data_IF_941059983713
#
_entry.id   IF_941059983713
#
_cell.length_a   1.000
_cell.length_b   1.000
_cell.length_c   1.000
_cell.angle_alpha   90.00
_cell.angle_beta   90.00
_cell.angle_gamma   90.00
#
_symmetry.space_group_name_H-M   'P 1'
#
loop_
_entity.id
_entity.type
_entity.pdbx_description
1 polymer ?
#
# COMPACT_ATOMS: atom_id res chain seq x y z
N UNK A 1 -10.85 8.20 -14.43
CA UNK A 1 -9.21 8.02 -14.34
C UNK A 1 -8.71 6.73 -13.50
N UNK A 2 -8.92 5.46 -13.70
CA UNK A 2 -9.18 4.83 -12.56
C UNK A 2 -7.52 4.80 -12.71
N UNK A 3 -6.84 5.22 -11.51
CA UNK A 3 -5.46 4.58 -11.57
C UNK A 3 -5.79 3.21 -10.78
N UNK A 4 -4.75 2.57 -10.03
CA UNK A 4 -4.87 1.05 -9.46
C UNK A 4 -5.09 0.93 -8.49
N UNK A 5 -6.05 0.48 -7.67
CA UNK A 5 -6.34 0.41 -6.34
C UNK A 5 -6.16 -1.33 -6.21
N UNK A 6 -5.31 -1.12 -4.68
CA UNK A 6 -5.09 -2.60 -4.58
C UNK A 6 -6.40 -3.30 -4.02
N UNK A 7 -6.10 -4.56 -3.88
CA UNK A 7 -7.61 -5.57 -3.55
C UNK A 7 -7.51 -5.70 -2.17
N UNK A 8 -6.05 -5.47 -0.80
CA UNK A 8 -6.22 -5.43 0.48
C UNK A 8 -6.96 -3.98 0.87
N UNK A 9 -8.05 -4.09 1.69
CA UNK A 9 -8.25 -3.13 3.00
C UNK A 9 -7.34 -2.19 3.31
N UNK A 10 -7.36 -1.02 2.76
CA UNK A 10 -6.75 -0.13 3.56
C UNK A 10 -6.82 1.01 4.33
N UNK A 11 -6.34 1.04 5.87
CA UNK A 11 -6.42 2.33 6.87
C UNK A 11 -5.47 3.14 7.40
N UNK A 12 -5.76 4.14 7.31
CA UNK A 12 -4.75 4.88 8.34
C UNK A 12 -4.63 5.14 9.84
N UNK A 13 -3.61 4.84 10.33
CA UNK A 13 -3.61 4.80 11.40
C UNK A 13 -1.72 4.54 12.04
N UNK A 14 -1.54 4.55 13.30
CA UNK A 14 -0.37 4.82 13.74
C UNK A 14 0.70 3.63 13.25
N UNK A 15 1.79 4.15 12.69
CA UNK A 15 2.61 2.73 12.52
C UNK A 15 3.62 2.70 13.40
N UNK A 16 4.03 2.09 14.48
CA UNK A 16 4.73 2.26 15.51
C UNK A 16 6.22 2.05 15.07
N UNK A 17 5.87 1.19 13.83
CA UNK A 17 7.09 0.51 13.26
C UNK A 17 7.86 1.54 12.53
N UNK A 18 7.66 2.75 12.32
CA UNK A 18 7.99 3.60 11.48
C UNK A 18 7.98 4.77 12.68
N UNK A 19 8.77 5.54 13.27
CA UNK A 19 9.02 6.74 13.82
C UNK A 19 9.89 7.69 13.38
N UNK A 20 8.93 9.04 14.12
CA UNK A 20 10.04 9.99 13.68
C UNK A 20 9.76 10.97 15.13
N UNK A 21 11.26 11.39 15.39
CA UNK A 21 11.00 11.93 17.10
C UNK A 21 10.94 11.31 18.04
N UNK A 22 10.70 10.10 18.09
CA UNK A 22 9.87 8.98 18.88
C UNK A 22 8.27 8.97 18.92
N UNK A 23 8.04 9.83 17.71
CA UNK A 23 6.35 9.44 17.70
C UNK A 23 5.85 8.36 16.31
N UNK A 24 4.72 7.62 16.88
CA UNK A 24 4.24 6.82 15.38
C UNK A 24 4.07 7.87 14.70
N UNK A 25 4.87 7.42 13.02
CA UNK A 25 4.11 8.00 11.86
C UNK A 25 2.46 7.61 11.52
N UNK A 26 1.69 8.41 11.38
CA UNK A 26 0.67 8.39 10.86
C UNK A 26 -0.16 8.23 9.60
N UNK A 27 0.55 7.22 9.31
CA UNK A 27 0.20 6.47 7.72
C UNK A 27 -0.92 5.85 6.76
N UNK A 28 -1.07 5.21 5.69
CA UNK A 28 -2.31 4.67 5.08
C UNK A 28 -1.37 3.48 4.99
N UNK A 29 -2.23 2.15 5.51
CA UNK A 29 -1.55 1.08 5.64
C UNK A 29 -2.83 -0.04 5.17
N UNK A 30 -2.02 -0.89 4.25
CA UNK A 30 -3.30 -2.20 3.74
C UNK A 30 -3.02 -3.42 5.03
N UNK A 31 -4.29 -3.82 4.92
CA UNK A 31 -4.24 -4.84 6.15
C UNK A 31 -4.38 -6.38 5.42
N UNK A 32 -2.98 -6.98 5.53
CA UNK A 32 -2.44 -7.75 4.64
C UNK A 32 -2.75 -9.54 5.78
N UNK A 33 -3.18 -10.26 5.01
CA UNK A 33 -3.48 -11.48 5.71
C UNK A 33 -2.68 -12.29 6.27
N UNK A 34 -2.57 -13.25 7.32
CA UNK A 34 -0.82 -13.79 7.44
C UNK A 34 -1.22 -15.51 7.06
N UNK A 35 -0.77 -15.87 6.82
CA UNK A 35 -0.52 -17.47 6.30
C UNK A 35 -1.38 -17.99 8.00
N UNK A 36 -1.11 -17.70 9.23
CA UNK A 36 -1.68 -18.29 10.61
C UNK A 36 -3.03 -17.80 10.38
N UNK A 37 -3.81 -17.53 9.92
CA UNK A 37 -5.45 -16.72 9.71
C UNK A 37 -5.37 -15.39 10.56
N UNK A 38 -4.26 -14.97 10.71
CA UNK A 38 -4.64 -13.70 11.18
C UNK A 38 -3.81 -12.64 10.49
N UNK A 39 -4.54 -10.94 10.46
CA UNK A 39 -3.74 -10.03 9.99
C UNK A 39 -2.82 -9.31 10.65
N UNK A 40 -2.08 -8.67 9.32
CA UNK A 40 -0.97 -7.64 9.64
C UNK A 40 -0.82 -6.54 9.05
N UNK A 41 -0.35 -5.76 8.95
CA UNK A 41 -0.43 -4.09 8.48
C UNK A 41 1.10 -4.39 7.54
N UNK A 42 0.59 -3.54 6.35
CA UNK A 42 1.85 -3.51 5.59
C UNK A 42 3.21 -2.73 6.23
N UNK A 43 4.71 -2.66 5.94
CA UNK A 43 5.37 -1.93 5.76
C UNK A 43 5.31 -0.91 4.25
N UNK A 44 4.24 0.63 4.33
CA UNK A 44 4.29 1.10 3.57
C UNK A 44 5.52 1.56 2.53
N UNK A 45 6.56 1.46 2.41
CA UNK A 45 7.58 1.67 2.10
C UNK A 45 8.26 0.57 0.78
N UNK A 46 8.21 -0.34 1.67
CA UNK A 46 8.47 -1.42 0.74
C UNK A 46 7.30 -2.61 0.43
N UNK A 47 6.28 -2.37 0.79
CA UNK A 47 5.04 -2.82 0.10
C UNK A 47 4.50 -2.63 -1.31
N UNK A 48 4.57 -3.52 -2.12
CA UNK A 48 4.14 -3.72 -3.43
C UNK A 48 3.11 -2.82 -4.19
N UNK A 49 1.82 -3.06 -3.22
CA UNK A 49 0.44 -2.90 -3.31
C UNK A 49 0.80 -1.30 -2.90
N UNK A 50 1.23 -0.72 -2.16
CA UNK A 50 1.36 0.73 -1.65
C UNK A 50 2.13 1.52 -3.10
N UNK A 51 3.35 0.51 -3.36
CA UNK A 51 4.27 1.33 -4.62
C UNK A 51 3.74 1.37 -5.63
N UNK A 52 2.78 0.13 -6.15
CA UNK A 52 1.81 0.36 -7.48
C UNK A 52 0.87 1.47 -7.52
N UNK A 53 0.05 1.33 -6.11
CA UNK A 53 -1.03 2.68 -5.84
C UNK A 53 0.00 4.12 -6.26
N UNK A 54 0.80 4.17 -5.68
CA UNK A 54 1.71 5.19 -6.02
C UNK A 54 2.21 5.54 -7.05
N UNK A 55 2.34 4.61 -8.15
CA UNK A 55 3.24 4.47 -9.08
C UNK A 55 2.08 4.37 -10.54
N UNK A 56 0.97 4.10 -10.17
CA UNK A 56 0.21 3.58 -11.46
C UNK A 56 -0.75 5.10 -11.74
N UNK A 57 -0.37 5.74 -13.04
CA UNK A 57 -0.47 6.31 -13.49
C UNK A 57 -1.76 5.84 -14.54
N UNK A 58 -2.59 6.73 -14.84
CA UNK A 58 -4.06 6.96 -16.16
C UNK A 58 -3.31 6.69 -17.05
N UNK A 59 -4.10 5.50 -17.75
CA UNK A 59 -3.61 4.85 -18.67
C UNK A 59 -3.01 3.69 -18.67
N UNK A 60 -2.10 3.02 -17.91
CA UNK A 60 -1.65 1.88 -17.21
C UNK A 60 -2.35 0.85 -17.52
N UNK A 61 -3.56 0.83 -17.71
CA UNK A 61 -4.46 -0.32 -17.57
C UNK A 61 -4.88 -1.55 -18.84
N UNK A 62 -3.81 -1.24 -19.94
CA UNK A 62 -4.18 -1.76 -20.67
C UNK A 62 -2.85 -2.63 -21.73
N UNK A 63 -2.63 -3.21 -22.44
CA UNK A 63 -1.37 -3.57 -22.68
C UNK A 63 -1.29 -2.95 -24.02
N UNK A 64 -0.99 -2.08 -24.39
CA UNK A 64 -0.78 -0.83 -25.71
C UNK A 64 0.73 -1.13 -24.92
N UNK A 65 1.83 -1.96 -25.20
CA UNK A 65 3.30 -1.91 -26.02
C UNK A 65 3.44 -0.38 -26.23
N UNK A 66 3.92 0.99 -25.76
CA UNK A 66 4.32 1.67 -26.35
C UNK A 66 5.21 1.39 -27.56
N UNK A 67 4.94 1.38 -28.50
CA UNK A 67 6.18 1.18 -29.60
C UNK A 67 6.36 2.35 -30.20
#
# INVERSE_FOLDING_TARGET
MTGYLSPYPAKVQPNYRNRVEGDAVVERVHIMPRQDGGEDICQPHVCRECERERSWGAGQTTGKRVS
#
